data_IF_839421916370
#
_entry.id   IF_839421916370
#
_cell.length_a   1.000
_cell.length_b   1.000
_cell.length_c   1.000
_cell.angle_alpha   90.00
_cell.angle_beta   90.00
_cell.angle_gamma   90.00
#
_symmetry.space_group_name_H-M   'P 1'
#
loop_
_entity.id
_entity.type
_entity.pdbx_description
1 polymer ?
#
# COMPACT_ATOMS: atom_id res chain seq x y z
N UNK A 1 -0.66 13.72 -2.94
CA UNK A 1 0.10 13.12 -1.88
C UNK A 1 1.08 12.39 -2.72
N UNK A 2 2.20 11.77 -2.14
CA UNK A 2 3.34 10.65 -2.93
C UNK A 2 3.43 9.71 -1.87
N UNK A 3 3.28 8.58 -1.98
CA UNK A 3 3.93 7.26 -1.37
C UNK A 3 5.50 6.59 -1.43
N UNK A 4 6.34 6.99 -0.98
CA UNK A 4 7.38 6.39 -1.29
C UNK A 4 7.48 5.30 -1.81
N UNK A 5 6.70 4.10 -1.17
CA UNK A 5 6.89 2.63 -0.89
C UNK A 5 6.37 2.39 -2.66
N UNK A 6 5.57 3.34 -2.78
CA UNK A 6 4.74 2.96 -4.72
C UNK A 6 6.13 3.40 -5.33
N UNK A 7 6.69 4.68 -5.23
CA UNK A 7 7.85 4.67 -5.61
C UNK A 7 8.73 3.80 -6.44
N UNK A 8 9.15 3.28 -5.15
CA UNK A 8 10.10 2.46 -5.12
C UNK A 8 9.67 1.05 -5.45
N UNK A 9 8.28 0.69 -5.71
CA UNK A 9 7.90 -0.51 -6.32
C UNK A 9 7.60 0.02 -7.56
N UNK A 10 6.95 0.98 -8.54
CA UNK A 10 7.62 1.46 -9.59
C UNK A 10 8.48 1.20 -9.94
N UNK A 11 9.64 1.53 -9.68
CA UNK A 11 11.36 1.69 -10.09
C UNK A 11 11.85 0.44 -10.37
N UNK A 12 11.32 -0.23 -9.43
CA UNK A 12 11.68 -1.99 -9.42
C UNK A 12 11.60 -2.71 -10.96
N UNK A 13 12.56 -2.90 -11.69
CA UNK A 13 12.49 -4.43 -12.59
C UNK A 13 11.93 -5.43 -12.86
N UNK A 14 12.27 -5.94 -11.41
CA UNK A 14 11.74 -6.99 -11.23
C UNK A 14 10.54 -7.38 -10.20
N UNK A 15 9.80 -8.21 -9.16
CA UNK A 15 8.94 -8.37 -8.58
C UNK A 15 8.45 -7.15 -7.61
N UNK A 16 7.12 -6.97 -8.22
CA UNK A 16 6.28 -6.02 -7.57
C UNK A 16 5.71 -6.45 -6.72
N UNK A 17 5.21 -7.73 -5.96
CA UNK A 17 4.03 -8.43 -5.30
C UNK A 17 3.93 -7.76 -4.23
N UNK A 18 5.24 -7.27 -3.58
CA UNK A 18 5.38 -6.90 -2.44
C UNK A 18 6.35 -5.42 -2.21
N UNK A 19 5.42 -4.39 -1.66
CA UNK A 19 5.89 -3.29 -1.13
C UNK A 19 7.49 -3.87 -0.07
N UNK A 20 8.21 -2.75 -0.17
CA UNK A 20 9.67 -3.17 0.94
C UNK A 20 9.16 -1.94 1.82
N UNK A 21 9.41 -2.39 3.73
CA UNK A 21 9.39 -1.68 4.05
C UNK A 21 10.17 -0.61 3.95
N UNK A 22 10.06 0.79 5.03
CA UNK A 22 10.97 2.24 5.06
C UNK A 22 12.44 1.58 5.26
N UNK A 23 12.52 0.93 6.00
CA UNK A 23 13.68 0.33 6.88
C UNK A 23 14.45 -0.20 5.79
N UNK A 24 14.11 -1.08 4.63
CA UNK A 24 14.48 -1.42 3.71
C UNK A 24 15.03 -0.86 2.53
N UNK A 25 14.21 0.64 2.26
CA UNK A 25 14.11 1.25 1.15
C UNK A 25 15.60 2.14 1.81
N UNK A 26 15.82 2.65 2.65
CA UNK A 26 16.52 3.15 3.51
C UNK A 26 17.84 2.73 3.28
N UNK A 27 18.00 1.47 3.94
CA UNK A 27 19.15 0.55 3.87
C UNK A 27 19.64 -0.07 2.27
N UNK A 28 18.81 -0.50 1.79
CA UNK A 28 19.44 -1.04 0.58
C UNK A 28 19.77 0.33 -0.33
N UNK A 29 18.75 1.39 -0.50
CA UNK A 29 18.81 2.21 -1.67
C UNK A 29 19.58 3.46 -1.10
N UNK A 30 19.42 3.87 0.16
CA UNK A 30 20.41 5.44 0.15
C UNK A 30 21.94 4.90 0.62
N UNK A 31 22.78 5.47 0.09
CA UNK A 31 24.26 5.38 0.29
C UNK A 31 24.38 6.24 1.51
N UNK A 32 23.98 5.90 3.20
CA UNK A 32 24.51 6.52 3.96
C UNK A 32 25.72 6.48 4.71
N UNK A 33 26.31 6.96 5.17
CA UNK A 33 28.21 7.10 6.37
C UNK A 33 27.68 5.16 6.76
N UNK A 34 28.27 4.75 7.51
CA UNK A 34 28.11 3.45 8.06
C UNK A 34 27.83 3.68 9.49
N UNK A 35 28.01 4.40 9.97
CA UNK A 35 27.79 4.85 11.37
C UNK A 35 26.32 5.53 11.38
N UNK A 36 25.94 6.01 10.58
CA UNK A 36 24.11 6.65 10.28
C UNK A 36 23.42 5.68 10.24
N UNK A 37 23.76 5.23 9.41
CA UNK A 37 22.65 3.89 8.91
C UNK A 37 22.78 2.75 10.82
N UNK A 38 23.87 2.62 11.17
CA UNK A 38 23.46 1.57 12.22
C UNK A 38 23.10 2.76 13.45
N UNK A 39 23.29 3.87 13.63
CA UNK A 39 22.59 4.40 14.57
C UNK A 39 21.34 4.51 14.67
N UNK A 40 20.76 4.87 13.39
CA UNK A 40 19.40 4.63 12.96
C UNK A 40 18.53 3.68 13.09
N UNK A 41 19.48 2.29 12.49
CA UNK A 41 18.96 1.03 12.49
C UNK A 41 18.82 0.62 13.56
N UNK A 42 20.25 0.88 14.87
CA UNK A 42 19.74 0.43 16.19
C UNK A 42 18.92 0.94 16.79
N UNK A 43 18.26 2.78 16.79
CA UNK A 43 17.60 3.57 17.31
C UNK A 43 15.66 2.81 16.73
N UNK A 44 15.72 2.44 15.53
CA UNK A 44 14.55 1.82 15.03
C UNK A 44 14.39 0.65 15.77
N UNK A 45 15.35 -0.32 15.40
CA UNK A 45 15.10 -1.69 16.52
C UNK A 45 14.63 -1.72 17.69
N UNK A 46 15.58 -0.68 18.53
CA UNK A 46 14.64 -0.87 20.18
C UNK A 46 13.85 -0.51 20.59
N UNK A 47 13.33 1.02 19.69
CA UNK A 47 11.84 1.55 19.69
C UNK A 47 10.90 0.43 19.13
N UNK A 48 10.86 0.18 18.01
CA UNK A 48 10.39 -1.45 17.79
C UNK A 48 9.80 -2.42 18.57
N UNK A 49 11.33 -2.90 19.43
CA UNK A 49 10.73 -3.90 20.62
C UNK A 49 10.24 -3.32 21.84
N UNK A 50 9.77 -1.82 22.17
CA UNK A 50 9.33 -1.17 23.22
C UNK A 50 7.37 -0.59 22.36
N UNK A 51 7.05 -1.33 21.09
CA UNK A 51 6.08 -0.82 20.59
C UNK A 51 4.85 -1.53 21.71
N UNK A 52 5.11 -2.89 22.19
CA UNK A 52 4.19 -4.14 22.72
C UNK A 52 3.75 -3.18 24.32
N UNK A 53 4.26 -2.05 24.60
CA UNK A 53 4.39 -1.32 25.98
C UNK A 53 3.66 -0.17 25.82
N UNK A 54 3.30 -0.02 24.54
CA UNK A 54 3.07 1.67 24.11
C UNK A 54 3.64 3.05 23.95
N UNK A 55 4.69 2.57 23.71
CA UNK A 55 5.63 3.39 24.11
C UNK A 55 5.19 5.35 23.70
N UNK A 56 3.97 5.21 22.77
CA UNK A 56 3.86 6.70 22.38
C UNK A 56 2.78 6.93 23.25
N UNK A 57 2.03 6.52 23.92
CA UNK A 57 1.19 6.99 24.93
C UNK A 57 1.61 7.85 25.84
N UNK A 58 2.65 7.61 26.41
CA UNK A 58 3.13 8.25 27.38
C UNK A 58 3.54 9.59 26.98
N UNK A 59 3.38 10.87 27.90
CA UNK A 59 4.25 11.76 28.03
C UNK A 59 4.99 12.24 29.23
N UNK A 60 6.04 13.02 29.19
CA UNK A 60 6.54 13.64 27.81
C UNK A 60 6.93 12.06 27.16
N UNK A 61 7.02 12.28 26.19
CA UNK A 61 7.74 11.37 25.12
C UNK A 61 9.70 10.68 25.32
N UNK A 62 9.15 9.52 25.25
CA UNK A 62 10.84 9.30 25.33
C UNK A 62 11.90 9.48 24.76
N UNK A 63 12.62 10.23 24.69
CA UNK A 63 13.90 10.69 23.55
C UNK A 63 14.44 9.86 22.35
N UNK A 64 14.08 8.24 22.85
CA UNK A 64 14.08 7.38 21.43
C UNK A 64 13.17 7.63 20.67
N UNK A 65 11.73 7.68 21.38
CA UNK A 65 10.72 7.42 20.55
C UNK A 65 10.59 8.65 19.52
N UNK A 66 11.17 10.41 20.24
CA UNK A 66 11.45 10.90 19.58
C UNK A 66 12.41 10.67 18.06
N UNK A 67 13.43 10.25 18.67
CA UNK A 67 14.68 10.48 17.38
C UNK A 67 14.10 9.33 16.71
N UNK A 68 13.07 8.32 16.93
CA UNK A 68 12.59 7.13 15.86
C UNK A 68 11.89 8.02 15.19
N UNK A 69 11.10 8.70 15.38
CA UNK A 69 9.90 9.58 14.48
C UNK A 69 10.57 10.69 14.03
N UNK A 70 11.66 11.35 14.04
CA UNK A 70 12.49 11.97 13.56
C UNK A 70 13.16 11.27 12.58
N UNK A 71 14.06 10.10 12.27
CA UNK A 71 14.46 9.03 11.46
C UNK A 71 13.56 9.02 10.81
N UNK A 72 11.80 8.23 10.65
CA UNK A 72 11.69 7.68 10.04
C UNK A 72 11.13 8.86 8.84
N UNK A 73 11.47 10.13 9.03
CA UNK A 73 10.73 11.43 8.14
C UNK A 73 12.01 11.87 7.19
N UNK A 74 13.38 11.33 8.18
CA UNK A 74 14.55 12.53 7.77
C UNK A 74 14.77 12.12 6.54
N UNK A 75 15.18 10.90 6.17
CA UNK A 75 15.56 9.96 4.76
C UNK A 75 14.30 9.80 3.63
N UNK A 76 13.09 10.32 3.86
CA UNK A 76 11.89 10.08 2.83
C UNK A 76 12.19 11.97 1.79
N UNK A 77 12.43 12.82 1.65
CA UNK A 77 12.54 13.35 0.80
C UNK A 77 13.64 12.56 -0.18
N UNK A 78 14.98 12.60 -0.02
CA UNK A 78 16.38 11.82 -0.49
C UNK A 78 15.40 10.22 -1.09
N UNK A 79 14.67 9.76 -0.27
CA UNK A 79 14.16 8.30 -1.66
C UNK A 79 13.22 9.16 -2.10
N UNK A 80 12.44 10.12 -2.14
CA UNK A 80 11.51 10.47 -3.25
C UNK A 80 12.17 10.48 -4.05
N UNK A 81 12.97 11.31 -4.39
CA UNK A 81 14.73 12.10 -5.45
C UNK A 81 14.91 10.59 -5.69
N UNK A 82 15.25 10.19 -5.34
CA UNK A 82 16.00 8.74 -6.14
C UNK A 82 15.43 7.96 -6.71
N UNK A 83 13.47 7.48 -6.68
CA UNK A 83 12.97 6.79 -6.78
C UNK A 83 12.12 7.75 -8.33
N UNK A 84 11.61 8.95 -7.85
CA UNK A 84 11.58 9.78 -9.04
C UNK A 84 12.58 9.70 -10.10
N UNK A 85 13.86 9.77 -9.75
CA UNK A 85 14.97 9.85 -11.09
C UNK A 85 14.99 8.60 -11.59
N UNK A 86 14.00 7.27 -11.28
CA UNK A 86 14.52 6.14 -12.13
C UNK A 86 12.94 6.24 -12.92
N UNK A 87 12.12 6.72 -13.05
CA UNK A 87 10.92 6.59 -13.29
C UNK A 87 10.69 6.83 -14.20
N UNK A 88 9.95 6.34 -15.08
CA UNK A 88 9.27 7.21 -16.60
C UNK A 88 7.78 8.37 -16.10
N UNK A 89 7.17 9.06 -17.01
CA UNK A 89 5.99 9.52 -16.59
C UNK A 89 5.04 8.92 -16.34
N UNK A 90 4.76 7.67 -16.94
CA UNK A 90 3.52 6.93 -17.22
C UNK A 90 3.74 6.25 -15.68
N UNK A 91 4.97 5.73 -15.25
CA UNK A 91 4.59 5.01 -13.95
C UNK A 91 4.70 6.38 -12.84
N UNK A 92 5.32 7.19 -12.60
CA UNK A 92 5.04 8.57 -11.83
C UNK A 92 3.64 8.58 -11.76
N UNK A 93 2.69 8.57 -12.81
CA UNK A 93 1.48 8.67 -12.63
C UNK A 93 0.68 7.61 -12.32
N UNK A 94 1.03 6.72 -12.29
CA UNK A 94 0.55 5.40 -11.67
C UNK A 94 0.57 5.42 -10.25
N UNK A 95 1.69 5.77 -9.70
CA UNK A 95 2.33 5.76 -8.18
C UNK A 95 1.53 6.99 -7.96
N UNK A 96 1.56 8.01 -8.58
CA UNK A 96 0.19 8.78 -7.69
C UNK A 96 -1.25 8.69 -7.58
N UNK A 97 -1.60 7.85 -8.71
CA UNK A 97 -3.33 7.64 -8.61
C UNK A 97 -3.16 6.85 -7.73
N UNK A 98 -2.07 5.62 -7.53
CA UNK A 98 -2.49 4.55 -6.32
C UNK A 98 -2.15 5.25 -4.92
N UNK A 99 -1.23 5.93 -5.02
CA UNK A 99 -1.46 6.78 -3.76
C UNK A 99 -2.74 7.56 -3.34
N UNK A 100 -3.10 8.33 -4.07
CA UNK A 100 -4.17 9.51 -3.59
C UNK A 100 -5.28 8.26 -3.56
N UNK A 101 -5.19 7.05 -4.31
CA UNK A 101 -6.53 5.77 -3.63
C UNK A 101 -6.42 5.64 -2.39
N UNK A 102 -4.88 4.89 -2.00
CA UNK A 102 -4.85 4.69 -0.46
C UNK A 102 -4.78 5.61 0.05
N UNK A 103 -4.51 6.82 -0.02
CA UNK A 103 -4.73 7.89 0.91
C UNK A 103 -6.34 7.78 1.26
N UNK A 104 -7.20 8.10 0.49
CA UNK A 104 -8.69 7.82 0.56
C UNK A 104 -9.05 6.31 1.27
N UNK A 105 -8.47 5.53 0.84
CA UNK A 105 -9.02 4.25 1.63
C UNK A 105 -8.42 4.54 3.49
N UNK A 106 -7.32 5.10 3.54
CA UNK A 106 -7.08 5.41 5.08
C UNK A 106 -7.61 6.44 5.51
N UNK A 107 -8.16 7.24 5.01
CA UNK A 107 -8.89 8.32 5.36
C UNK A 107 -10.65 7.60 5.55
N UNK A 108 -11.18 6.54 5.39
CA UNK A 108 -11.94 5.37 5.29
C UNK A 108 -12.22 5.07 6.52
N UNK A 109 -13.96 5.19 6.86
CA UNK A 109 -14.60 4.33 8.18
C UNK A 109 -14.09 2.88 8.60
N UNK A 110 -13.95 2.18 7.00
CA UNK A 110 -13.63 0.86 7.21
C UNK A 110 -12.18 0.56 7.21
N UNK A 111 -11.13 1.68 7.21
CA UNK A 111 -9.62 1.10 7.26
C UNK A 111 -9.03 0.33 7.86
N UNK A 112 -8.23 -0.80 7.76
CA UNK A 112 -7.90 -1.64 8.64
C UNK A 112 -6.46 -1.53 8.31
N UNK A 113 -5.92 -0.57 9.69
CA UNK A 113 -3.92 -0.46 9.20
C UNK A 113 -3.37 -1.69 9.16
N UNK A 114 -3.82 -2.99 9.88
CA UNK A 114 -2.98 -4.07 10.09
C UNK A 114 -3.75 -5.33 8.69
N UNK A 115 -4.48 -4.87 8.08
CA UNK A 115 -4.50 -5.65 6.38
C UNK A 115 -3.36 -6.13 6.21
N UNK A 116 -4.03 -7.70 5.84
CA UNK A 116 -2.55 -8.50 4.68
C UNK A 116 -2.38 -7.97 3.82
N UNK A 117 -3.40 -7.02 3.56
CA UNK A 117 -3.37 -6.42 1.99
C UNK A 117 -2.65 -5.50 1.87
N UNK A 118 -2.35 -4.43 3.07
CA UNK A 118 -1.07 -3.16 2.78
C UNK A 118 -0.06 -4.02 2.70
N UNK A 119 0.33 -5.19 2.44
CA UNK A 119 2.35 -5.39 2.19
C UNK A 119 2.17 -5.65 0.62
N UNK A 120 0.89 -5.49 -0.25
CA UNK A 120 1.06 -5.85 -1.30
C UNK A 120 1.02 -4.59 -2.40
N UNK A 121 1.94 -4.84 -3.24
CA UNK A 121 2.16 -3.84 -4.28
C UNK A 121 1.07 -3.81 -5.33
N UNK A 122 0.53 -3.34 -5.87
CA UNK A 122 -0.23 -2.74 -7.19
C UNK A 122 -0.10 -3.48 -7.99
N UNK A 123 1.05 -3.86 -8.42
CA UNK A 123 1.94 -4.39 -10.07
C UNK A 123 2.19 -5.07 -9.86
N UNK A 124 2.24 -6.55 -8.61
CA UNK A 124 2.45 -8.07 -8.51
C UNK A 124 1.92 -8.59 -9.79
N UNK A 125 2.29 -9.40 -10.06
CA UNK A 125 1.89 -11.05 -10.98
C UNK A 125 0.43 -11.84 -9.80
N UNK A 126 0.76 -11.24 -8.77
CA UNK A 126 -0.41 -11.94 -8.00
C UNK A 126 -2.09 -11.44 -7.72
N UNK A 127 -1.89 -10.49 -8.26
CA UNK A 127 -3.20 -9.60 -8.16
C UNK A 127 -3.52 -9.89 -9.60
N UNK A 128 -4.59 -10.71 -9.90
CA UNK A 128 -5.52 -10.95 -10.84
C UNK A 128 -6.08 -9.77 -10.86
N UNK A 129 -6.17 -9.51 -12.34
CA UNK A 129 -6.58 -8.19 -12.80
C UNK A 129 -8.24 -8.25 -12.41
N UNK A 130 -9.18 -8.63 -11.61
CA UNK A 130 -10.08 -8.34 -11.24
C UNK A 130 -10.30 -6.82 -11.11
N UNK A 131 -10.49 -5.81 -11.73
CA UNK A 131 -10.69 -4.76 -11.94
C UNK A 131 -11.10 -4.99 -13.16
N UNK A 132 -13.00 -5.05 -13.33
CA UNK A 132 -13.51 -5.20 -14.24
C UNK A 132 -13.38 -4.11 -14.93
N UNK A 133 -13.36 -4.18 -16.32
CA UNK A 133 -13.18 -2.84 -17.04
C UNK A 133 -14.80 -2.12 -16.92
N UNK A 134 -14.93 -0.95 -17.38
CA UNK A 134 -16.12 -0.38 -16.83
C UNK A 134 -17.22 -1.55 -18.33
N UNK A 135 -16.69 -1.71 -19.48
CA UNK A 135 -17.53 -2.71 -20.12
C UNK A 135 -17.87 -4.16 -19.80
N UNK A 136 -17.03 -4.48 -19.05
CA UNK A 136 -17.10 -6.30 -18.04
C UNK A 136 -17.41 -5.62 -17.18
N UNK A 137 -18.19 -4.65 -16.37
CA UNK A 137 -18.69 -4.05 -15.69
C UNK A 137 -20.72 -3.97 -16.16
N UNK A 138 -20.01 -3.57 -17.05
CA UNK A 138 -21.55 -3.63 -17.94
C UNK A 138 -22.40 -4.31 -18.01
N UNK A 139 -21.31 -5.51 -19.27
CA UNK A 139 -21.99 -6.97 -19.66
C UNK A 139 -22.44 -7.44 -18.33
N UNK A 140 -21.54 -7.74 -16.81
CA UNK A 140 -22.44 -8.35 -16.13
C UNK A 140 -23.37 -7.85 -15.25
N UNK A 141 -23.67 -6.81 -15.84
CA UNK A 141 -25.14 -6.29 -15.17
C UNK A 141 -26.07 -6.50 -16.22
N UNK A 142 -25.74 -6.75 -17.55
CA UNK A 142 -26.90 -7.57 -18.42
C UNK A 142 -26.88 -8.58 -18.07
N UNK A 143 -25.89 -9.54 -18.04
CA UNK A 143 -26.39 -10.76 -17.89
C UNK A 143 -27.26 -11.14 -16.52
N UNK A 144 -26.89 -10.42 -15.32
CA UNK A 144 -27.47 -10.80 -13.94
C UNK A 144 -28.70 -10.24 -14.51
N UNK A 145 -29.27 -9.47 -15.24
CA UNK A 145 -30.78 -8.78 -15.33
C UNK A 145 -31.36 -9.96 -16.37
N UNK A 146 -30.92 -10.57 -17.39
CA UNK A 146 -31.16 -11.40 -18.03
C UNK A 146 -31.65 -13.00 -17.39
N UNK A 147 -31.06 -13.53 -16.29
CA UNK A 147 -30.73 -14.91 -15.37
C UNK A 147 -31.61 -14.21 -14.35
N UNK A 148 -31.81 -13.16 -14.17
CA UNK A 148 -33.32 -12.68 -13.29
C UNK A 148 -34.88 -13.07 -13.88
N UNK A 149 -34.56 -12.52 -14.98
CA UNK A 149 -35.49 -12.41 -15.92
C UNK A 149 -36.36 -14.01 -16.07
N UNK A 150 -35.31 -14.89 -16.53
CA UNK A 150 -35.21 -16.52 -16.81
C UNK A 150 -35.73 -16.65 -15.78
N UNK A 151 -35.14 -16.58 -14.51
CA UNK A 151 -35.74 -17.32 -13.20
C UNK A 151 -37.03 -16.73 -12.91
N UNK A 152 -37.66 -15.93 -13.42
CA UNK A 152 -38.93 -15.33 -13.31
C UNK A 152 -39.81 -15.76 -14.15
N UNK A 153 -39.27 -16.07 -15.34
CA UNK A 153 -40.15 -16.83 -16.44
C UNK A 153 -40.36 -18.70 -16.21
N UNK A 154 -39.30 -19.02 -15.61
CA UNK A 154 -39.18 -20.55 -14.74
C UNK A 154 -40.11 -20.39 -13.44
N UNK A 155 -40.10 -19.85 -12.46
CA UNK A 155 -40.99 -20.07 -11.76
C UNK A 155 -42.61 -19.93 -11.64
N UNK A 156 -43.48 -20.08 -12.83
CA UNK A 156 -44.50 -20.53 -12.76
C UNK A 156 -44.54 -21.66 -13.73
N UNK A 157 -44.32 -22.50 -12.87
CA UNK A 157 -44.64 -24.38 -12.99
C UNK A 157 -44.69 -25.32 -12.13
N UNK A 158 -45.08 -24.70 -11.43
CA UNK A 158 -45.30 -26.26 -10.34
C UNK A 158 -46.94 -26.00 -9.58
N UNK A 159 -48.16 -26.59 -10.19
CA UNK A 159 -49.39 -27.10 -9.53
C UNK A 159 -50.53 -26.47 -8.93
N UNK A 160 -51.72 -26.89 -9.25
CA UNK A 160 -52.39 -27.19 -8.51
C UNK A 160 -53.27 -28.25 -9.49
N UNK A 161 -53.83 -29.29 -8.76
CA UNK A 161 -54.98 -30.36 -9.51
C UNK A 161 -55.23 -30.92 -10.60
#
# INVERSE_FOLDING_TARGET
>A
VVNVQLLENASRAGDKTYLRGLKTCVDRDLRLPFMDQHHWLRNKTEVEAMMPVDVFSRRPLDPKAVSYCAGDVAHLPALRELYAGRLDGQWMQKALEESSRRVAEACGPAYEPQGESKKLGPWGSGLAKNVLSLDQLLEKLEQDRIDDMEEEMLGYGRYDD
#
